data_IF_673683702509
#
_entry.id   IF_673683702509
#
_cell.length_a   1.000
_cell.length_b   1.000
_cell.length_c   1.000
_cell.angle_alpha   90.00
_cell.angle_beta   90.00
_cell.angle_gamma   90.00
#
_symmetry.space_group_name_H-M   'P 1'
#
loop_
_entity.id
_entity.type
_entity.pdbx_description
1 polymer ?
#
# COMPACT_ATOMS: atom_id res chain seq x y z
N UNK A 1 10.67 -21.13 20.92
CA UNK A 1 9.11 -20.44 20.04
C UNK A 1 8.04 -20.51 20.04
N UNK A 2 7.30 -21.88 19.89
CA UNK A 2 5.64 -21.83 19.89
C UNK A 2 5.18 -21.42 21.86
N UNK A 3 6.21 -21.74 22.68
CA UNK A 3 5.66 -21.68 24.40
C UNK A 3 5.90 -20.04 24.70
N UNK A 4 6.71 -19.49 23.46
CA UNK A 4 6.75 -18.44 23.89
C UNK A 4 6.02 -17.16 23.65
N UNK A 5 4.69 -17.67 22.39
CA UNK A 5 3.63 -17.42 21.96
C UNK A 5 2.30 -17.59 22.13
N UNK A 6 2.62 -19.12 23.24
CA UNK A 6 1.48 -19.76 24.45
C UNK A 6 1.24 -18.52 25.56
N UNK A 7 2.66 -18.11 26.16
CA UNK A 7 2.80 -17.63 27.01
C UNK A 7 2.57 -16.28 27.26
N UNK A 8 2.83 -15.85 25.66
CA UNK A 8 2.35 -14.25 25.50
C UNK A 8 1.02 -13.97 25.56
N UNK A 9 -0.27 -14.94 24.94
CA UNK A 9 -1.20 -15.09 24.64
C UNK A 9 -2.06 -15.14 26.37
N UNK A 10 -1.43 -16.09 27.05
CA UNK A 10 -1.86 -16.57 28.35
C UNK A 10 -1.95 -15.44 28.85
N UNK A 11 -0.64 -14.44 29.25
CA UNK A 11 -0.58 -13.39 29.91
C UNK A 11 -1.57 -12.30 29.73
N UNK A 12 -2.16 -12.08 28.47
CA UNK A 12 -3.03 -10.74 27.80
C UNK A 12 -4.12 -11.43 28.35
N UNK A 13 -5.16 -10.50 29.17
CA UNK A 13 -6.27 -10.47 29.09
C UNK A 13 -7.55 -10.16 28.01
N UNK A 14 -7.00 -9.33 27.32
CA UNK A 14 -7.52 -9.63 25.87
C UNK A 14 -6.97 -9.62 24.38
N UNK A 15 -7.38 -10.09 23.54
CA UNK A 15 -6.51 -9.96 21.95
C UNK A 15 -7.52 -10.28 20.86
N UNK A 16 -7.11 -9.41 19.78
CA UNK A 16 -7.67 -9.39 18.81
C UNK A 16 -6.98 -10.50 17.71
N UNK A 17 -7.72 -11.26 16.75
CA UNK A 17 -7.15 -12.15 15.74
C UNK A 17 -7.33 -11.01 14.37
N UNK A 18 -5.81 -11.31 13.74
CA UNK A 18 -5.89 -10.75 12.70
C UNK A 18 -5.20 -11.79 11.30
N UNK A 19 -6.25 -11.85 10.47
CA UNK A 19 -6.44 -12.99 9.22
C UNK A 19 -6.09 -11.85 8.21
N UNK A 20 -4.64 -12.45 7.47
CA UNK A 20 -3.97 -11.89 6.56
C UNK A 20 -3.79 -13.01 5.15
N UNK A 21 -4.03 -12.99 4.33
CA UNK A 21 -4.52 -13.88 3.17
C UNK A 21 -3.72 -13.34 2.01
N UNK A 22 -2.88 -14.34 1.57
CA UNK A 22 -2.09 -13.70 -0.01
C UNK A 22 -2.03 -15.52 -1.11
N UNK A 23 -2.49 -15.40 -2.66
CA UNK A 23 -2.00 -16.08 -2.98
C UNK A 23 -0.68 -15.93 -3.51
N UNK A 24 0.08 -17.70 -3.32
CA UNK A 24 1.87 -17.91 -3.32
C UNK A 24 2.20 -17.88 -5.26
N UNK A 25 3.04 -18.21 -5.92
CA UNK A 25 3.28 -18.11 -6.74
C UNK A 25 2.71 -19.34 -7.62
N UNK A 26 2.87 -20.36 -6.50
CA UNK A 26 2.15 -21.50 -7.16
C UNK A 26 0.34 -21.86 -6.80
N UNK A 27 -0.11 -20.56 -7.49
CA UNK A 27 -1.81 -20.21 -7.12
C UNK A 27 -2.30 -21.46 -6.21
N UNK A 28 -1.76 -21.37 -4.71
CA UNK A 28 -1.81 -21.89 -3.50
C UNK A 28 -2.11 -20.21 -2.14
N UNK A 29 -3.38 -20.23 -1.67
CA UNK A 29 -3.73 -19.53 -0.74
C UNK A 29 -2.88 -19.55 0.75
N UNK A 30 -2.47 -18.49 1.20
CA UNK A 30 -1.16 -18.94 2.79
C UNK A 30 -2.34 -17.73 3.24
N UNK A 31 -2.95 -18.38 4.51
CA UNK A 31 -3.59 -17.28 5.54
C UNK A 31 -2.83 -17.37 6.63
N UNK A 32 -2.55 -16.22 6.88
CA UNK A 32 -1.69 -16.31 8.23
C UNK A 32 -2.32 -15.52 9.52
N UNK A 33 -2.05 -15.88 10.69
CA UNK A 33 -3.09 -16.01 11.26
C UNK A 33 -2.07 -15.24 12.98
N UNK A 34 -2.56 -13.88 12.97
CA UNK A 34 -1.80 -13.37 13.97
C UNK A 34 -2.58 -12.73 15.26
N UNK A 35 -1.99 -13.11 16.45
CA UNK A 35 -2.88 -12.61 17.96
C UNK A 35 -2.29 -11.51 18.25
N UNK A 36 -3.20 -10.37 17.89
CA UNK A 36 -2.58 -9.00 18.66
C UNK A 36 -2.94 -8.75 20.03
N UNK A 37 -1.87 -8.90 20.73
CA UNK A 37 -1.84 -8.90 21.98
C UNK A 37 -1.07 -7.67 22.03
N UNK A 38 -0.86 -6.57 23.12
CA UNK A 38 -0.06 -5.53 23.27
C UNK A 38 1.29 -5.48 22.13
N UNK A 39 1.80 -6.63 22.19
CA UNK A 39 2.98 -6.80 21.29
C UNK A 39 2.56 -8.14 19.98
N UNK A 40 2.17 -8.10 18.70
CA UNK A 40 1.77 -9.06 18.03
C UNK A 40 2.74 -10.31 18.19
N UNK A 41 1.40 -12.09 18.01
CA UNK A 41 2.69 -12.52 17.81
C UNK A 41 1.77 -13.17 16.58
N UNK A 42 2.74 -14.16 15.85
CA UNK A 42 2.90 -14.77 15.08
C UNK A 42 2.59 -15.92 15.74
N UNK A 43 1.18 -16.63 15.09
CA UNK A 43 0.28 -17.74 15.49
C UNK A 43 0.58 -19.14 14.60
N UNK A 44 -0.29 -19.12 13.62
CA UNK A 44 0.22 -19.94 12.26
C UNK A 44 0.22 -19.40 10.64
N UNK A 45 0.78 -20.22 10.04
CA UNK A 45 0.65 -19.88 8.63
C UNK A 45 0.08 -21.35 7.75
N UNK A 46 -1.66 -21.00 7.13
CA UNK A 46 -2.45 -22.41 6.87
C UNK A 46 -1.97 -22.09 5.20
N UNK A 47 -1.54 -23.08 4.80
CA UNK A 47 -1.53 -23.43 3.05
C UNK A 47 -3.23 -24.11 2.96
N UNK A 48 -3.52 -23.61 1.53
CA UNK A 48 -4.55 -24.39 1.36
C UNK A 48 -5.29 -24.10 -0.20
N UNK A 49 -5.57 -24.87 -0.60
CA UNK A 49 -6.32 -25.10 -1.96
C UNK A 49 -7.06 -23.88 -2.71
N UNK A 50 -6.75 -23.39 -3.40
CA UNK A 50 -7.37 -22.02 -4.37
C UNK A 50 -8.87 -22.53 -4.09
N UNK A 51 -9.15 -23.84 -4.76
CA UNK A 51 -10.71 -24.12 -5.08
C UNK A 51 -11.67 -24.36 -4.32
N UNK A 52 -11.19 -24.10 -2.99
CA UNK A 52 -11.80 -24.62 -1.90
C UNK A 52 -12.19 -23.30 -0.15
N UNK A 53 -11.75 -22.20 -0.47
CA UNK A 53 -11.77 -20.90 0.13
C UNK A 53 -13.13 -20.30 0.24
N UNK A 54 -14.74 -21.02 0.66
CA UNK A 54 -15.68 -20.06 1.55
C UNK A 54 -15.47 -20.05 2.77
N UNK A 55 -16.25 -18.61 3.12
CA UNK A 55 -16.35 -18.45 4.45
C UNK A 55 -16.71 -19.57 5.18
N UNK A 56 -16.82 -20.50 4.75
CA UNK A 56 -17.28 -21.82 6.08
C UNK A 56 -15.86 -22.38 6.33
N UNK A 57 -15.25 -22.85 5.02
CA UNK A 57 -13.96 -23.29 5.67
C UNK A 57 -12.89 -22.83 6.51
N UNK A 58 -12.92 -21.02 5.91
CA UNK A 58 -12.10 -20.39 7.21
C UNK A 58 -12.20 -19.96 8.40
N UNK A 59 -13.54 -20.73 8.46
CA UNK A 59 -14.65 -20.49 10.00
C UNK A 59 -13.71 -21.58 10.65
N UNK A 60 -13.89 -22.97 9.99
CA UNK A 60 -13.25 -24.62 10.24
C UNK A 60 -11.29 -24.01 10.95
N UNK A 61 -10.49 -23.15 10.10
CA UNK A 61 -9.24 -22.70 10.37
C UNK A 61 -9.81 -22.20 11.36
N UNK A 62 -10.11 -21.14 11.58
CA UNK A 62 -10.27 -19.89 12.88
C UNK A 62 -10.72 -20.46 14.49
N UNK A 63 -11.86 -21.09 14.20
CA UNK A 63 -12.84 -21.66 15.00
C UNK A 63 -11.84 -22.60 16.38
N UNK A 64 -10.77 -23.47 15.95
CA UNK A 64 -9.80 -24.28 17.03
C UNK A 64 -9.01 -23.18 17.96
N UNK A 65 -8.59 -22.08 16.90
CA UNK A 65 -7.53 -21.05 17.51
C UNK A 65 -8.46 -20.08 18.52
N UNK A 66 -9.69 -19.64 18.09
CA UNK A 66 -10.64 -19.55 19.18
C UNK A 66 -10.86 -19.88 20.81
N UNK A 67 -11.02 -21.23 19.96
CA UNK A 67 -11.08 -22.31 21.02
C UNK A 67 -9.98 -22.51 22.44
N UNK A 68 -8.62 -22.47 21.42
CA UNK A 68 -7.51 -22.73 22.23
C UNK A 68 -7.31 -20.88 23.10
N UNK A 69 -7.71 -20.34 22.54
CA UNK A 69 -7.03 -18.51 23.10
C UNK A 69 -8.20 -18.87 24.28
N UNK A 70 -8.92 -19.59 23.98
CA UNK A 70 -10.53 -19.22 25.01
C UNK A 70 -11.46 -17.85 24.41
N UNK A 71 -12.63 -18.30 23.65
CA UNK A 71 -13.45 -17.26 23.63
C UNK A 71 -13.54 -15.69 24.24
N UNK A 72 -13.93 -15.88 25.64
CA UNK A 72 -13.81 -15.10 25.90
C UNK A 72 -12.69 -13.59 26.04
N UNK A 73 -11.37 -14.47 25.63
CA UNK A 73 -10.37 -13.56 25.73
C UNK A 73 -10.59 -12.72 24.26
N UNK A 74 -11.18 -13.71 23.64
CA UNK A 74 -11.44 -12.59 21.87
C UNK A 74 -12.34 -11.73 22.08
N UNK A 75 -12.24 -10.37 21.80
CA UNK A 75 -12.73 -9.60 21.13
C UNK A 75 -12.90 -9.17 19.93
N UNK A 76 -11.87 -9.39 19.06
CA UNK A 76 -12.03 -8.95 17.63
C UNK A 76 -11.56 -9.75 16.83
N UNK A 77 -11.77 -9.76 15.65
CA UNK A 77 -11.28 -10.33 14.12
C UNK A 77 -11.10 -9.36 12.99
N UNK A 78 -9.98 -9.57 12.87
CA UNK A 78 -9.49 -8.19 11.60
C UNK A 78 -9.15 -9.19 10.10
N UNK A 79 -9.96 -9.00 9.20
CA UNK A 79 -9.36 -9.25 7.93
C UNK A 79 -8.96 -8.39 6.71
N UNK A 80 -8.95 -8.96 5.92
CA UNK A 80 -9.10 -7.88 4.48
C UNK A 80 -10.93 -7.53 4.24
N UNK A 81 -10.66 -6.73 3.54
CA UNK A 81 -12.47 -6.11 2.81
C UNK A 81 -13.16 -7.41 1.96
N UNK A 82 -12.43 -8.60 1.92
CA UNK A 82 -13.32 -9.00 0.60
C UNK A 82 -14.29 -9.98 1.23
N UNK A 83 -15.65 -10.23 0.32
CA UNK A 83 -16.74 -10.92 0.43
C UNK A 83 -16.89 -12.27 1.04
N UNK A 84 -15.93 -13.13 1.46
CA UNK A 84 -15.55 -14.44 2.06
C UNK A 84 -15.44 -13.74 3.06
N UNK A 85 -14.57 -12.62 3.42
CA UNK A 85 -13.78 -12.14 4.78
C UNK A 85 -15.14 -11.60 5.47
N UNK A 86 -15.98 -11.10 5.08
CA UNK A 86 -16.89 -10.37 5.51
C UNK A 86 -18.13 -11.43 5.72
N UNK A 87 -18.33 -12.26 5.09
CA UNK A 87 -19.18 -13.86 5.61
C UNK A 87 -18.78 -14.51 6.73
N UNK A 88 -16.92 -14.53 6.86
CA UNK A 88 -16.44 -15.18 7.97
C UNK A 88 -16.88 -14.34 8.84
N UNK A 89 -17.03 -13.06 9.24
CA UNK A 89 -16.71 -12.31 10.20
C UNK A 89 -18.13 -12.45 11.21
N UNK A 90 -19.32 -12.75 10.23
CA UNK A 90 -20.87 -12.63 10.43
C UNK A 90 -21.36 -14.32 11.35
N UNK A 91 -20.35 -15.38 10.06
CA UNK A 91 -20.49 -17.14 10.95
C UNK A 91 -19.76 -16.52 12.96
N UNK A 92 -18.66 -16.09 12.71
CA UNK A 92 -17.54 -15.49 14.02
C UNK A 92 -18.73 -15.11 14.84
N UNK A 93 -19.25 -13.68 14.65
CA UNK A 93 -20.32 -12.99 15.41
C UNK A 93 -21.49 -14.13 15.59
N UNK A 94 -21.99 -14.40 14.58
CA UNK A 94 -23.41 -15.58 15.06
C UNK A 94 -22.96 -16.32 16.17
N UNK A 95 -21.36 -16.79 16.26
CA UNK A 95 -21.21 -18.01 17.13
C UNK A 95 -20.87 -17.41 18.08
N UNK A 96 -19.90 -16.05 18.57
CA UNK A 96 -19.73 -15.87 19.82
C UNK A 96 -19.93 -14.28 19.14
N UNK A 97 -21.30 -14.07 19.95
CA UNK A 97 -22.25 -12.69 19.39
C UNK A 97 -21.27 -11.43 20.22
N UNK A 98 -19.86 -12.13 21.15
CA UNK A 98 -19.18 -10.32 21.68
C UNK A 98 -17.83 -10.35 20.54
N UNK A 99 -17.69 -10.98 19.95
CA UNK A 99 -16.48 -10.84 18.71
C UNK A 99 -17.33 -9.81 17.81
N UNK A 100 -16.49 -9.37 17.60
CA UNK A 100 -17.30 -8.16 16.29
C UNK A 100 -16.10 -8.45 15.63
N UNK A 101 -16.36 -7.92 14.01
CA UNK A 101 -15.18 -8.30 12.83
C UNK A 101 -15.12 -6.65 12.60
N UNK A 102 -14.26 -6.64 11.95
CA UNK A 102 -13.47 -4.82 11.04
C UNK A 102 -12.80 -5.57 10.02
N UNK A 103 -13.13 -4.46 9.38
CA UNK A 103 -12.07 -4.82 7.73
C UNK A 103 -11.18 -4.40 8.11
N UNK A 104 -10.12 -4.41 6.96
CA UNK A 104 -8.49 -3.71 7.18
C UNK A 104 -8.35 -2.52 6.64
N UNK A 105 -8.51 -1.55 7.41
CA UNK A 105 -8.43 -0.10 6.92
C UNK A 105 -7.39 0.21 5.70
N UNK A 106 -6.22 -0.06 6.28
CA UNK A 106 -4.98 0.10 5.48
C UNK A 106 -5.81 -0.91 3.67
N UNK A 107 -6.50 -2.01 3.62
CA UNK A 107 -6.96 -2.23 2.22
C UNK A 107 -7.99 -1.64 1.69
N UNK A 108 -8.74 -1.32 2.67
CA UNK A 108 -9.88 0.04 2.58
C UNK A 108 -9.37 1.55 1.43
N UNK A 109 -8.70 2.02 2.33
CA UNK A 109 -8.00 3.06 1.96
C UNK A 109 -6.57 2.42 0.39
N UNK A 110 -6.59 1.71 0.31
CA UNK A 110 -5.69 1.07 -1.07
C UNK A 110 -7.31 1.07 -2.25
N UNK A 111 -8.18 0.34 -1.88
CA UNK A 111 -9.11 0.67 -2.83
C UNK A 111 -9.77 1.56 -2.97
N UNK A 112 -10.05 2.96 -2.02
CA UNK A 112 -10.13 4.31 -2.31
C UNK A 112 -8.82 5.00 -3.66
N UNK A 113 -7.73 4.37 -3.52
CA UNK A 113 -6.54 4.67 -4.36
C UNK A 113 -6.41 3.76 -5.56
N UNK A 114 -7.22 2.99 -5.65
CA UNK A 114 -6.75 1.94 -6.93
C UNK A 114 -8.50 2.47 -7.93
N UNK A 115 -9.43 3.01 -7.01
CA UNK A 115 -10.63 3.68 -8.03
C UNK A 115 -10.24 5.03 -8.78
N UNK A 116 -9.39 5.63 -8.13
CA UNK A 116 -9.01 7.12 -8.30
C UNK A 116 -8.29 6.59 -9.39
N UNK A 117 -7.23 5.55 -9.27
CA UNK A 117 -6.28 5.22 -10.38
C UNK A 117 -6.76 4.87 -11.74
N UNK A 118 -7.81 4.27 -11.55
CA UNK A 118 -8.92 4.00 -12.77
C UNK A 118 -9.58 5.10 -13.58
N UNK A 119 -9.40 6.25 -13.23
CA UNK A 119 -10.46 7.30 -14.02
C UNK A 119 -9.25 7.29 -15.05
N UNK A 120 -9.85 7.39 -16.24
CA UNK A 120 -9.45 7.34 -17.73
C UNK A 120 -8.09 8.24 -17.53
N UNK A 121 -8.44 9.74 -17.32
CA UNK A 121 -7.44 10.83 -17.06
C UNK A 121 -6.08 10.26 -16.49
N UNK A 122 -6.98 10.02 -15.38
CA UNK A 122 -5.49 9.53 -14.23
C UNK A 122 -4.72 8.56 -14.71
N UNK A 123 -5.14 7.35 -14.97
CA UNK A 123 -5.11 5.90 -16.08
C UNK A 123 -3.71 6.05 -16.54
N UNK A 124 -4.25 7.29 -17.40
CA UNK A 124 -3.50 7.56 -19.02
C UNK A 124 -2.23 8.36 -18.42
N UNK A 125 -2.14 9.14 -17.46
CA UNK A 125 -0.85 9.83 -16.81
C UNK A 125 -0.05 9.26 -15.70
N UNK A 126 -0.71 8.30 -15.09
CA UNK A 126 -0.34 7.75 -14.55
C UNK A 126 0.45 6.08 -15.34
N UNK A 127 -0.24 5.62 -16.31
CA UNK A 127 0.42 4.87 -17.47
C UNK A 127 1.68 5.48 -18.26
N UNK A 128 1.56 6.69 -18.60
CA UNK A 128 2.57 7.42 -19.07
C UNK A 128 4.06 8.07 -18.38
N UNK A 129 3.54 8.49 -17.15
CA UNK A 129 4.86 8.56 -16.20
C UNK A 129 5.41 7.18 -16.29
N UNK A 130 4.99 6.54 -15.35
CA UNK A 130 5.33 5.05 -15.40
C UNK A 130 5.80 4.28 -16.34
N UNK A 131 5.73 5.25 -17.50
CA UNK A 131 6.68 4.08 -18.97
C UNK A 131 7.46 5.01 -19.08
N UNK A 132 7.96 6.41 -19.03
CA UNK A 132 8.88 7.08 -18.77
C UNK A 132 10.08 6.84 -17.80
N UNK A 133 9.67 6.84 -16.34
CA UNK A 133 10.39 6.49 -15.27
C UNK A 133 10.90 5.26 -15.77
N UNK A 134 10.48 4.17 -16.61
CA UNK A 134 10.83 2.52 -16.71
C UNK A 134 11.90 2.62 -17.77
N UNK A 135 11.77 3.75 -18.74
CA UNK A 135 12.70 3.72 -19.61
C UNK A 135 13.74 4.30 -19.46
N UNK A 136 13.75 4.79 -18.57
CA UNK A 136 15.08 5.67 -17.90
C UNK A 136 15.81 4.95 -17.07
N UNK A 137 15.36 4.00 -16.28
CA UNK A 137 15.89 3.45 -15.39
C UNK A 137 16.48 1.92 -15.83
N UNK A 138 15.99 1.71 -16.70
CA UNK A 138 16.47 0.38 -18.14
C UNK A 138 17.53 0.88 -18.66
N UNK A 139 18.11 2.19 -19.03
CA UNK A 139 19.25 2.19 -19.45
C UNK A 139 20.07 2.76 -18.17
N UNK A 140 21.43 2.62 -18.18
CA UNK A 140 22.20 3.02 -17.53
C UNK A 140 23.23 4.53 -17.63
N UNK A 141 22.54 4.68 -18.99
CA UNK A 141 23.09 6.19 -19.86
C UNK A 141 22.46 7.01 -19.38
N UNK A 142 20.89 6.87 -19.98
CA UNK A 142 19.84 7.86 -19.19
C UNK A 142 19.60 7.78 -18.03
N UNK A 143 20.04 7.27 -17.04
CA UNK A 143 20.45 7.23 -15.18
C UNK A 143 21.58 8.11 -15.43
N UNK A 144 22.69 7.97 -16.15
CA UNK A 144 23.41 8.91 -15.40
C UNK A 144 23.57 10.38 -16.02
N UNK A 145 23.09 10.25 -17.41
CA UNK A 145 22.51 12.04 -17.89
C UNK A 145 21.63 12.63 -16.71
N UNK A 146 20.73 11.52 -16.08
CA UNK A 146 19.73 12.24 -15.58
C UNK A 146 20.11 12.64 -14.11
N UNK A 147 21.01 11.74 -13.40
CA UNK A 147 21.97 11.94 -12.43
C UNK A 147 23.50 13.00 -12.44
N UNK A 148 24.11 13.11 -14.04
CA UNK A 148 24.61 14.66 -13.50
C UNK A 148 23.71 15.31 -14.13
N UNK A 149 22.40 16.19 -14.69
CA UNK A 149 21.76 17.17 -14.63
C UNK A 149 21.46 17.44 -13.41
N UNK A 150 21.21 16.19 -12.53
CA UNK A 150 20.68 16.34 -10.94
C UNK A 150 21.67 17.23 -10.39
N UNK A 151 22.84 16.68 -10.80
CA UNK A 151 24.17 17.44 -9.57
C UNK A 151 24.24 18.84 -10.02
N UNK A 152 23.76 19.04 -11.33
CA UNK A 152 24.13 20.68 -11.93
C UNK A 152 22.52 20.79 -11.33
N UNK A 153 21.41 20.91 -11.20
CA UNK A 153 20.91 21.75 -10.98
C UNK A 153 20.86 22.05 -9.06
N UNK A 154 21.03 21.06 -8.38
CA UNK A 154 21.30 20.92 -6.76
C UNK A 154 22.59 21.20 -6.71
N UNK A 155 23.36 22.28 -7.30
CA UNK A 155 24.52 22.60 -7.15
C UNK A 155 25.75 21.93 -6.50
N UNK A 156 25.08 20.49 -6.01
CA UNK A 156 26.35 19.79 -5.58
C UNK A 156 27.09 18.83 -6.29
N UNK A 157 28.75 19.42 -6.19
CA UNK A 157 30.01 19.02 -6.36
C UNK A 157 30.36 18.16 -5.36
N UNK A 158 30.25 17.05 -5.40
CA UNK A 158 30.70 15.37 -4.26
C UNK A 158 29.62 15.77 -3.09
N UNK A 159 29.55 14.56 -2.66
CA UNK A 159 28.75 14.39 -1.26
C UNK A 159 27.72 14.08 -0.98
N UNK A 160 26.54 14.71 -1.76
CA UNK A 160 25.18 14.76 -2.13
C UNK A 160 24.78 13.29 -1.39
N UNK A 161 23.80 13.11 -0.24
CA UNK A 161 23.26 12.24 0.20
C UNK A 161 21.90 11.81 -0.05
N UNK A 162 21.31 12.73 -0.82
CA UNK A 162 20.00 12.56 -1.69
C UNK A 162 20.36 12.93 -3.17
N UNK A 163 20.54 11.24 -3.50
CA UNK A 163 20.28 11.07 -4.97
C UNK A 163 19.67 11.09 -5.84
N UNK A 164 19.77 11.06 -7.02
CA UNK A 164 18.72 11.44 -8.06
C UNK A 164 18.28 9.78 -8.15
N UNK A 165 17.38 9.75 -7.66
CA UNK A 165 16.31 8.89 -7.43
C UNK A 165 14.65 8.84 -8.47
N UNK A 166 14.03 8.11 -9.39
CA UNK A 166 13.30 8.10 -10.13
C UNK A 166 12.49 6.30 -9.05
N UNK A 167 11.30 6.65 -9.05
CA UNK A 167 10.81 5.42 -8.06
C UNK A 167 9.51 4.62 -9.05
N UNK A 168 9.42 3.74 -9.27
CA UNK A 168 8.59 3.18 -10.26
C UNK A 168 7.15 2.73 -8.83
N UNK A 169 5.74 2.62 -9.46
CA UNK A 169 4.95 2.04 -8.64
C UNK A 169 4.91 0.80 -9.44
N UNK A 170 4.02 0.07 -8.29
CA UNK A 170 3.18 -1.65 -8.48
C UNK A 170 2.03 -1.28 -8.81
N UNK A 171 1.74 -1.89 -9.76
CA UNK A 171 -0.18 -1.79 -10.20
C UNK A 171 -1.06 -2.36 -8.92
N UNK A 172 0.11 -3.30 -7.90
CA UNK A 172 -0.71 -3.77 -6.79
C UNK A 172 -0.56 -3.60 -5.47
N UNK A 173 0.49 -1.92 -5.70
CA UNK A 173 0.60 -0.96 -4.43
C UNK A 173 0.46 0.19 -4.58
N UNK A 174 -0.82 0.54 -4.23
CA UNK A 174 -1.21 1.82 -4.60
C UNK A 174 -0.69 3.16 -3.95
N UNK A 175 0.02 3.40 -2.84
CA UNK A 175 0.91 3.90 -2.10
C UNK A 175 2.34 3.99 -2.87
N UNK A 176 2.77 3.22 -3.59
CA UNK A 176 4.11 3.87 -4.65
C UNK A 176 3.97 4.74 -5.55
N UNK A 177 2.53 5.11 -5.52
CA UNK A 177 2.14 6.53 -6.84
C UNK A 177 2.69 7.89 -5.81
N UNK A 178 2.35 7.91 -4.89
CA UNK A 178 2.77 9.07 -4.27
C UNK A 178 4.61 9.19 -4.57
N UNK A 179 5.04 8.14 -3.99
CA UNK A 179 6.60 7.98 -4.27
C UNK A 179 7.42 8.42 -5.67
N UNK A 180 6.15 7.45 -6.79
CA UNK A 180 7.00 8.21 -8.25
C UNK A 180 6.27 9.18 -8.47
N UNK A 181 5.33 10.04 -8.05
CA UNK A 181 4.85 11.28 -8.55
C UNK A 181 5.64 12.42 -7.84
N UNK A 182 6.25 12.24 -6.63
CA UNK A 182 7.29 13.15 -5.93
C UNK A 182 8.39 12.94 -6.64
N UNK A 183 9.39 11.76 -6.57
CA UNK A 183 10.61 11.53 -7.24
C UNK A 183 10.41 11.98 -8.75
N UNK A 184 9.75 12.27 -9.66
CA UNK A 184 9.07 12.82 -10.77
C UNK A 184 9.40 14.71 -10.72
N UNK A 185 8.56 14.78 -9.86
CA UNK A 185 8.75 16.47 -9.35
C UNK A 185 9.60 16.50 -9.45
N UNK A 186 10.23 16.12 -8.45
CA UNK A 186 11.59 16.75 -7.96
C UNK A 186 12.85 16.31 -8.33
N UNK A 187 12.75 16.00 -9.49
CA UNK A 187 13.71 15.62 -10.95
C UNK A 187 13.50 16.47 -12.05
N UNK A 188 12.26 17.63 -12.05
CA UNK A 188 11.73 18.17 -12.80
C UNK A 188 13.00 18.68 -14.02
N UNK A 189 13.42 19.57 -13.34
CA UNK A 189 14.47 20.67 -13.75
C UNK A 189 15.56 19.54 -14.49
N UNK A 190 15.66 18.77 -13.47
CA UNK A 190 16.97 17.60 -13.98
C UNK A 190 16.58 16.98 -15.42
N UNK A 191 15.22 16.65 -15.46
CA UNK A 191 14.65 15.89 -16.61
C UNK A 191 14.41 16.87 -18.13
N UNK A 192 14.04 18.04 -17.66
CA UNK A 192 13.99 19.26 -18.83
C UNK A 192 15.60 19.44 -19.28
N UNK A 193 16.51 19.72 -18.29
CA UNK A 193 18.12 19.73 -18.94
C UNK A 193 18.41 18.09 -19.83
N UNK A 194 17.89 17.18 -19.26
CA UNK A 194 18.66 15.93 -19.82
C UNK A 194 17.88 16.44 -21.55
N UNK A 195 16.34 17.09 -22.18
CA UNK A 195 16.74 17.00 -23.18
C UNK A 195 17.10 17.38 -24.25
N UNK A 196 18.03 18.58 -23.58
CA UNK A 196 18.87 19.47 -24.33
C UNK A 196 20.67 18.32 -25.02
N UNK A 197 20.47 17.32 -23.81
CA UNK A 197 21.30 16.40 -24.02
C UNK A 197 21.35 15.43 -25.36
N UNK A 198 22.32 15.52 -26.30
CA UNK A 198 21.79 14.45 -27.42
C UNK A 198 22.04 13.30 -27.27
N UNK A 199 22.39 13.00 -26.22
CA UNK A 199 23.18 11.54 -25.83
C UNK A 199 21.51 10.86 -25.17
N UNK A 200 20.49 11.85 -24.61
CA UNK A 200 19.32 11.32 -24.18
C UNK A 200 18.31 10.84 -25.03
N UNK A 201 18.49 9.87 -25.23
CA UNK A 201 17.64 9.13 -26.65
C UNK A 201 16.31 8.57 -25.54
N UNK A 202 15.05 9.24 -25.97
CA UNK A 202 13.90 9.04 -25.55
C UNK A 202 12.98 8.62 -27.17
N UNK A 203 11.82 8.30 -26.87
CA UNK A 203 10.90 8.86 -27.73
C UNK A 203 10.19 10.11 -27.89
N UNK A 204 10.07 10.34 -29.20
CA UNK A 204 9.73 11.65 -29.38
C UNK A 204 8.42 12.06 -28.38
N UNK A 205 7.74 11.51 -28.33
CA UNK A 205 6.59 11.74 -27.62
C UNK A 205 7.49 11.81 -25.69
N UNK A 206 7.63 11.21 -25.51
CA UNK A 206 8.56 11.80 -24.33
C UNK A 206 9.05 12.50 -23.82
N UNK A 207 9.85 13.16 -24.97
CA UNK A 207 10.51 14.61 -24.79
C UNK A 207 9.48 15.21 -24.98
N UNK A 208 8.52 15.37 -25.80
CA UNK A 208 7.37 16.29 -25.71
C UNK A 208 6.74 16.43 -24.83
N UNK A 209 6.72 15.37 -24.02
CA UNK A 209 5.65 15.69 -22.61
C UNK A 209 6.77 15.99 -21.72
N UNK A 210 7.91 16.00 -21.65
CA UNK A 210 8.95 16.51 -20.59
C UNK A 210 9.26 17.77 -20.93
N UNK A 211 8.68 18.67 -22.06
CA UNK A 211 9.12 19.92 -22.43
C UNK A 211 7.57 20.10 -22.12
N UNK A 212 6.55 20.19 -21.90
CA UNK A 212 5.11 20.34 -22.01
C UNK A 212 4.89 20.60 -20.34
N UNK A 213 4.45 22.20 -20.25
CA UNK A 213 4.28 22.75 -19.39
C UNK A 213 2.59 22.40 -18.55
N UNK A 214 1.78 22.32 -19.38
CA UNK A 214 0.68 21.75 -18.83
C UNK A 214 0.88 19.96 -18.30
N UNK A 215 1.67 19.22 -18.73
CA UNK A 215 2.09 17.42 -18.04
C UNK A 215 2.88 17.98 -16.89
N UNK A 216 3.42 19.03 -16.71
CA UNK A 216 3.77 19.11 -15.26
C UNK A 216 2.38 19.77 -14.14
N UNK A 217 1.95 20.79 -14.73
CA UNK A 217 0.89 21.24 -14.13
C UNK A 217 -0.26 19.94 -13.51
N UNK A 218 -0.30 18.88 -14.56
CA UNK A 218 -1.51 17.90 -14.42
C UNK A 218 -0.79 16.75 -13.01
N UNK A 219 0.48 16.63 -13.41
CA UNK A 219 1.27 15.78 -12.56
C UNK A 219 1.24 16.18 -11.12
N UNK A 220 1.42 17.74 -10.55
CA UNK A 220 1.34 18.20 -10.15
C UNK A 220 -0.20 18.61 -8.68
N UNK A 221 -1.25 18.71 -9.73
CA UNK A 221 -2.26 18.26 -9.16
C UNK A 221 -2.76 16.62 -9.18
N UNK A 222 -2.18 15.88 -9.61
CA UNK A 222 -2.20 14.39 -9.39
C UNK A 222 -1.48 14.43 -8.04
N UNK A 223 -0.36 14.58 -8.03
CA UNK A 223 0.39 14.60 -6.40
C UNK A 223 -0.15 14.81 -5.47
N UNK A 224 -1.22 15.92 -5.79
CA UNK A 224 -2.18 16.78 -4.42
C UNK A 224 -3.04 15.96 -4.11
N UNK A 225 -3.81 15.00 -4.89
CA UNK A 225 -4.74 13.78 -4.78
C UNK A 225 -4.05 12.53 -4.32
N UNK A 226 -3.04 12.55 -4.73
CA UNK A 226 -2.61 11.16 -4.15
C UNK A 226 -1.88 11.20 -2.62
N UNK A 227 -1.10 12.48 -2.45
CA UNK A 227 -0.47 13.04 -1.02
C UNK A 227 -1.36 12.17 0.41
N UNK A 228 -2.56 12.87 0.41
CA UNK A 228 -3.33 12.68 1.83
C UNK A 228 -3.49 10.97 1.38
N UNK A 229 -3.50 10.38 0.21
CA UNK A 229 -4.02 9.14 0.15
C UNK A 229 -2.75 8.00 0.93
N UNK A 230 -1.45 8.49 0.51
CA UNK A 230 -0.48 7.88 0.37
C UNK A 230 0.13 7.92 2.25
N UNK A 231 -0.05 8.88 2.43
CA UNK A 231 0.23 9.49 3.90
C UNK A 231 -0.81 8.55 4.78
N UNK A 232 -1.88 8.68 4.59
CA UNK A 232 -2.91 7.87 5.70
C UNK A 232 -2.77 6.21 5.61
N UNK A 233 -2.32 5.85 4.10
CA UNK A 233 -1.80 4.20 4.10
C UNK A 233 -0.62 4.29 5.04
N UNK A 234 0.12 5.21 4.88
CA UNK A 234 1.90 5.23 5.81
C UNK A 234 1.17 5.06 7.13
N UNK A 235 0.30 6.06 7.71
CA UNK A 235 -0.40 6.06 8.73
C UNK A 235 -1.01 4.68 9.55
N UNK A 236 -1.55 3.94 8.57
CA UNK A 236 -2.42 2.87 8.91
C UNK A 236 -1.65 1.69 8.94
N UNK A 237 -0.21 1.60 8.29
CA UNK A 237 0.46 0.36 7.89
C UNK A 237 1.41 0.69 8.76
N UNK A 238 1.63 1.89 9.96
CA UNK A 238 2.69 1.81 11.17
C UNK A 238 2.25 1.13 12.36
N UNK A 239 3.06 0.67 12.62
CA UNK A 239 3.04 -0.69 14.15
C UNK A 239 2.86 -0.16 15.03
N UNK A 240 2.60 1.43 15.10
CA UNK A 240 1.89 1.89 16.34
C UNK A 240 0.31 2.43 16.26
N UNK A 241 -0.16 2.34 15.15
CA UNK A 241 -1.74 2.72 14.88
C UNK A 241 -2.37 2.17 15.35
N UNK A 242 -3.10 2.65 16.08
CA UNK A 242 -4.55 2.23 16.77
C UNK A 242 -5.98 2.38 16.06
N UNK A 243 -6.65 1.40 16.49
CA UNK A 243 -7.78 1.40 15.88
C UNK A 243 -8.73 2.35 16.53
N UNK A 244 -8.04 3.29 17.19
CA UNK A 244 -9.12 4.14 17.75
C UNK A 244 -8.35 5.86 16.65
N UNK A 245 -7.59 5.40 15.87
CA UNK A 245 -7.21 6.99 15.01
C UNK A 245 -8.02 6.55 13.81
N UNK A 246 -8.41 5.62 13.69
CA UNK A 246 -9.08 4.87 11.85
C UNK A 246 -10.35 6.06 11.60
N UNK A 247 -11.39 6.71 12.58
CA UNK A 247 -12.12 7.38 12.08
C UNK A 247 -11.53 9.22 11.38
N UNK A 248 -10.54 9.34 12.76
CA UNK A 248 -10.16 10.35 11.99
C UNK A 248 -9.56 10.10 11.14
N UNK A 249 -8.26 9.76 10.61
CA UNK A 249 -7.53 9.15 8.97
C UNK A 249 -8.89 9.34 8.02
N UNK A 250 -9.64 8.56 8.53
CA UNK A 250 -11.00 8.97 7.04
C UNK A 250 -11.46 10.48 7.36
N UNK A 251 -11.78 10.97 8.18
CA UNK A 251 -12.21 12.10 8.41
C UNK A 251 -11.17 13.11 7.54
N UNK A 252 -10.07 13.10 7.88
CA UNK A 252 -9.15 13.50 7.15
C UNK A 252 -9.26 13.47 5.80
N UNK A 253 -8.72 12.29 5.07
CA UNK A 253 -9.07 12.26 3.66
C UNK A 253 -10.39 12.31 3.12
N UNK A 254 -11.51 12.48 3.54
CA UNK A 254 -12.70 13.23 3.72
C UNK A 254 -12.75 14.45 3.11
N UNK A 255 -12.41 15.35 4.10
CA UNK A 255 -11.86 16.40 3.81
C UNK A 255 -10.63 17.14 2.76
N UNK A 256 -9.26 16.27 2.72
CA UNK A 256 -8.76 16.46 1.46
C UNK A 256 -9.04 16.00 0.01
N UNK A 257 -10.29 15.20 0.18
CA UNK A 257 -11.01 14.45 -1.13
C UNK A 257 -12.08 15.39 -1.53
N UNK A 258 -12.94 15.56 -0.99
CA UNK A 258 -14.42 15.90 -0.59
C UNK A 258 -14.41 17.38 -1.19
N UNK A 259 -15.33 17.53 -1.88
CA UNK A 259 -15.88 19.12 -2.50
C UNK A 259 -15.71 19.47 -1.52
N UNK A 260 -14.48 20.96 -2.23
CA UNK A 260 -14.10 22.05 -1.44
C UNK A 260 -15.84 23.04 -2.12
N UNK A 261 -16.36 23.50 -0.59
CA UNK A 261 -17.65 24.13 -0.84
C UNK A 261 -17.39 25.49 -1.05
#
# INVERSE_FOLDING_TARGET
VQKLVENTIAKCDYCSIVIDGWTNVSNKNIHNIIICTPLPVFHSSVECDAAKQDSKYLMTLLEPVIADIGPEKVTSIVTDNEAKMKKLGFLVNKKHAHIFHTGCAAHAINLIAKDIARIDSIATLLKLLNSLVETIKKSSKLSQILRKNGKIVKGTTKGNKNPVVLRLYSKTRFYGIGDMLSSVLSNREALLLCTSDDEFIVDNDAKKMILDMDFWERVTHLKRVFEPITEAIAVVEADECSIAAIPEIFEDLYQALGPHS
#
